data_IF_947405694329
#
_entry.id   IF_947405694329
#
_cell.length_a   1.000
_cell.length_b   1.000
_cell.length_c   1.000
_cell.angle_alpha   90.00
_cell.angle_beta   90.00
_cell.angle_gamma   90.00
#
_symmetry.space_group_name_H-M   'P 1'
#
loop_
_entity.id
_entity.type
_entity.pdbx_description
1 polymer ?
#
# COMPACT_ATOMS: atom_id res chain seq x y z
N UNK A 1 -0.73 52.48 -59.33
CA UNK A 1 0.31 51.99 -58.51
C UNK A 1 -0.78 51.48 -57.22
N UNK A 2 -0.49 49.76 -57.30
CA UNK A 2 -1.09 48.85 -56.57
C UNK A 2 -1.31 48.80 -54.96
N UNK A 3 -3.08 48.97 -54.55
CA UNK A 3 -3.29 48.25 -53.71
C UNK A 3 -2.83 48.31 -52.31
N UNK A 4 -3.74 47.66 -51.08
CA UNK A 4 -3.91 48.62 -49.96
C UNK A 4 -3.63 47.64 -48.58
N UNK A 5 -2.95 48.14 -47.78
CA UNK A 5 -2.66 47.71 -46.32
C UNK A 5 -3.51 47.45 -45.52
N UNK A 6 -3.85 46.99 -44.50
CA UNK A 6 -5.38 46.34 -43.95
C UNK A 6 -4.60 46.61 -42.16
N UNK A 7 -4.89 46.74 -41.32
CA UNK A 7 -4.83 47.05 -39.65
C UNK A 7 -4.13 45.20 -39.23
N UNK A 8 -3.06 46.34 -38.79
CA UNK A 8 -2.10 44.93 -38.19
C UNK A 8 -2.63 45.26 -36.65
N UNK A 9 -3.43 44.00 -36.49
CA UNK A 9 -4.31 43.72 -34.91
C UNK A 9 -2.87 43.25 -34.24
N UNK A 10 -2.53 43.61 -33.70
CA UNK A 10 -1.28 43.29 -31.98
C UNK A 10 -1.91 42.01 -31.65
N UNK A 11 -2.30 40.85 -31.96
CA UNK A 11 -2.29 39.88 -31.03
C UNK A 11 -1.08 39.62 -29.72
N UNK A 12 -2.13 39.76 -28.76
CA UNK A 12 -1.52 39.73 -27.26
C UNK A 12 -0.10 38.42 -27.68
N UNK A 13 0.73 38.01 -27.74
CA UNK A 13 1.40 36.84 -27.23
C UNK A 13 0.60 36.26 -26.39
N UNK A 14 0.11 35.08 -26.43
CA UNK A 14 -0.10 33.87 -25.42
C UNK A 14 1.28 33.73 -24.69
N UNK A 15 0.66 34.04 -22.89
CA UNK A 15 1.54 33.42 -22.10
C UNK A 15 1.95 32.25 -21.71
N UNK A 16 2.90 31.80 -21.37
CA UNK A 16 2.89 30.35 -21.40
C UNK A 16 2.37 29.92 -20.37
N UNK A 17 1.27 28.83 -20.94
CA UNK A 17 0.13 28.54 -19.99
C UNK A 17 0.99 27.89 -18.66
N UNK A 18 0.78 29.07 -17.65
CA UNK A 18 1.04 28.05 -16.29
C UNK A 18 0.44 27.14 -15.71
N UNK A 19 0.51 26.00 -16.02
CA UNK A 19 -0.11 24.46 -15.91
C UNK A 19 -0.85 24.53 -14.58
N UNK A 20 -2.06 25.03 -14.64
CA UNK A 20 -2.94 25.08 -13.30
C UNK A 20 -3.20 23.62 -12.67
N UNK A 21 -2.84 23.79 -11.54
CA UNK A 21 -3.28 22.47 -10.96
C UNK A 21 -4.76 22.19 -10.52
N UNK A 22 -5.31 20.94 -11.67
CA UNK A 22 -6.90 21.09 -11.43
C UNK A 22 -7.35 19.77 -10.24
N UNK A 23 -6.34 19.08 -9.36
CA UNK A 23 -6.99 18.35 -8.68
C UNK A 23 -5.43 17.60 -7.93
N UNK A 24 -6.07 17.42 -6.81
CA UNK A 24 -5.21 16.61 -5.76
C UNK A 24 -5.61 15.28 -5.00
N UNK A 25 -4.70 14.30 -5.63
CA UNK A 25 -5.16 12.67 -4.85
C UNK A 25 -4.32 12.96 -3.68
N UNK A 26 -5.31 12.80 -2.59
CA UNK A 26 -4.41 12.55 -1.22
C UNK A 26 -4.41 11.52 -0.74
N UNK A 27 -2.98 10.54 -0.74
CA UNK A 27 -3.04 9.40 -0.45
C UNK A 27 -3.10 8.94 0.96
N UNK A 28 -4.49 8.08 1.19
CA UNK A 28 -5.33 7.92 2.60
C UNK A 28 -4.62 6.91 3.18
N UNK A 29 -3.10 6.59 2.68
CA UNK A 29 -2.18 5.43 3.51
C UNK A 29 -1.11 6.47 3.48
N UNK A 30 0.09 6.39 4.67
CA UNK A 30 1.22 7.14 5.11
C UNK A 30 2.12 7.28 3.80
N UNK A 31 2.15 6.30 3.57
CA UNK A 31 3.21 5.62 2.33
C UNK A 31 2.76 5.97 0.96
N UNK A 32 2.08 6.58 1.12
CA UNK A 32 1.28 6.78 -0.61
C UNK A 32 1.72 8.67 -0.51
N UNK A 33 2.17 9.38 -1.36
CA UNK A 33 2.41 10.13 -1.28
C UNK A 33 1.07 11.48 -2.12
N UNK A 34 1.19 12.08 -1.50
CA UNK A 34 -0.07 13.43 -2.37
C UNK A 34 0.75 13.82 -3.59
N UNK A 35 -0.30 13.79 -5.00
CA UNK A 35 -0.15 13.65 -5.84
C UNK A 35 -0.56 15.17 -6.23
N UNK A 36 -0.30 16.30 -7.24
CA UNK A 36 -0.74 17.12 -7.55
C UNK A 36 -1.06 16.92 -8.92
N UNK A 37 -2.55 17.05 -9.45
CA UNK A 37 -3.04 16.94 -10.73
C UNK A 37 -2.94 18.21 -11.31
N UNK A 38 -1.87 17.70 -12.10
CA UNK A 38 -1.13 18.74 -13.41
C UNK A 38 -1.25 18.60 -14.73
N UNK A 39 -1.44 17.31 -15.31
CA UNK A 39 -1.71 16.76 -16.20
C UNK A 39 -2.38 16.05 -16.81
N UNK A 40 -3.35 16.29 -17.85
CA UNK A 40 -4.41 15.56 -17.87
C UNK A 40 -4.95 14.05 -17.98
N UNK A 41 -3.72 13.64 -18.10
CA UNK A 41 -3.42 12.04 -17.53
C UNK A 41 -2.90 11.52 -16.95
N UNK A 42 -2.90 10.81 -15.72
CA UNK A 42 -1.84 10.13 -14.68
C UNK A 42 -2.46 8.42 -15.24
N UNK A 43 -0.92 7.63 -15.02
CA UNK A 43 -0.82 6.57 -14.75
C UNK A 43 -0.39 6.12 -13.45
N UNK A 44 -0.89 5.14 -12.87
CA UNK A 44 -0.96 4.94 -11.30
C UNK A 44 -0.87 2.98 -11.64
N UNK A 45 0.75 3.04 -10.47
CA UNK A 45 0.71 1.43 -10.88
C UNK A 45 2.25 1.13 -9.97
N UNK A 46 2.48 -0.21 -10.02
CA UNK A 46 3.86 -0.30 -9.34
C UNK A 46 4.86 -0.11 -10.43
N UNK A 47 4.47 -0.15 -11.27
CA UNK A 47 5.85 0.28 -12.58
C UNK A 47 6.65 1.68 -12.42
N UNK A 48 7.70 1.75 -12.24
CA UNK A 48 8.44 2.86 -12.35
C UNK A 48 8.16 3.88 -14.15
N UNK A 49 7.35 3.00 -14.87
CA UNK A 49 7.18 4.19 -16.00
C UNK A 49 5.49 4.64 -15.71
N UNK A 50 5.28 4.70 -14.46
CA UNK A 50 3.79 5.30 -14.13
C UNK A 50 3.94 6.89 -13.64
N UNK A 51 3.32 7.64 -13.93
CA UNK A 51 2.97 8.96 -13.33
C UNK A 51 3.14 9.05 -11.50
N UNK A 52 2.21 8.23 -11.37
CA UNK A 52 2.41 8.25 -10.08
C UNK A 52 2.93 6.42 -9.30
N UNK A 53 3.70 6.04 -9.05
CA UNK A 53 4.57 5.09 -8.46
C UNK A 53 4.34 4.77 -7.29
N UNK A 54 3.38 3.28 -7.17
CA UNK A 54 3.15 2.49 -5.97
C UNK A 54 4.49 1.66 -5.59
N UNK A 55 5.30 2.47 -4.75
CA UNK A 55 6.25 1.45 -4.78
C UNK A 55 6.34 0.74 -3.64
N UNK A 56 7.37 -0.47 -3.22
CA UNK A 56 8.04 -1.67 -2.09
C UNK A 56 7.67 -0.96 -0.47
N UNK A 57 7.28 0.51 -0.50
CA UNK A 57 7.06 0.75 0.73
C UNK A 57 5.96 0.99 1.51
N UNK A 58 4.60 0.39 0.72
CA UNK A 58 3.90 -0.52 0.93
C UNK A 58 3.86 -2.14 1.23
N UNK A 59 3.32 -2.61 2.27
CA UNK A 59 3.20 -4.28 2.48
C UNK A 59 3.51 -5.25 1.23
N UNK A 60 4.40 -5.91 1.75
CA UNK A 60 4.96 -7.40 0.42
C UNK A 60 3.56 -7.97 -0.77
N UNK A 61 2.30 -7.96 0.93
CA UNK A 61 1.36 -8.79 0.30
C UNK A 61 0.52 -8.11 -0.50
N UNK A 62 0.43 -6.37 -0.67
CA UNK A 62 0.05 -5.70 -1.01
C UNK A 62 0.42 -5.37 -2.43
N UNK A 63 1.62 -4.91 -2.52
CA UNK A 63 2.37 -5.07 -3.61
C UNK A 63 2.38 -5.86 -5.06
N UNK A 64 2.32 -7.49 -4.09
CA UNK A 64 1.75 -8.46 -5.42
C UNK A 64 0.33 -8.05 -5.95
N UNK A 65 -0.53 -7.35 -5.53
CA UNK A 65 -1.56 -7.31 -5.98
C UNK A 65 -1.62 -6.02 -6.83
N UNK A 66 -1.07 -5.28 -6.89
CA UNK A 66 -1.26 -4.12 -7.32
C UNK A 66 -0.39 -4.44 -8.91
N UNK A 67 -1.09 -4.11 -10.04
CA UNK A 67 -0.13 -4.19 -11.61
C UNK A 67 0.63 -3.18 -11.78
N UNK A 68 1.68 -3.49 -12.84
CA UNK A 68 2.05 -2.69 -13.36
C UNK A 68 1.99 -1.19 -13.63
N UNK A 69 0.94 -1.54 -13.95
CA UNK A 69 0.02 -0.37 -14.30
C UNK A 69 -1.32 -0.97 -14.15
N UNK A 70 -1.98 -0.12 -13.11
CA UNK A 70 -3.19 -0.30 -12.36
C UNK A 70 -4.49 -0.13 -12.66
N UNK A 71 -4.33 1.56 -12.71
CA UNK A 71 -5.47 2.46 -13.17
C UNK A 71 -4.98 3.81 -13.67
N UNK A 72 -5.69 4.04 -14.71
CA UNK A 72 -5.34 5.54 -15.33
C UNK A 72 -6.60 6.84 -14.74
N UNK A 73 -6.12 7.64 -14.48
CA UNK A 73 -6.81 9.28 -14.35
C UNK A 73 -6.72 9.71 -15.13
N UNK A 74 -8.03 10.36 -15.81
CA UNK A 74 -7.90 11.35 -17.22
C UNK A 74 -8.80 11.91 -17.16
N UNK A 75 -8.19 13.21 -17.05
CA UNK A 75 -9.00 14.65 -17.08
C UNK A 75 -9.93 14.79 -19.10
N UNK A 76 -10.61 15.28 -19.40
CA UNK A 76 -11.76 15.26 -20.33
C UNK A 76 -12.16 16.61 -20.33
N UNK A 77 -11.52 17.50 -20.71
CA UNK A 77 -12.37 18.86 -20.79
C UNK A 77 -12.54 19.52 -18.97
N UNK A 78 -14.13 19.03 -19.10
CA UNK A 78 -13.98 19.49 -17.29
C UNK A 78 -15.17 18.15 -16.53
N UNK A 79 -14.73 17.13 -16.87
CA UNK A 79 -14.95 15.80 -16.41
C UNK A 79 -13.92 14.64 -16.33
N UNK A 80 -13.29 14.30 -15.07
CA UNK A 80 -12.33 13.20 -14.64
C UNK A 80 -12.94 11.95 -15.12
N UNK A 81 -12.30 11.05 -14.92
CA UNK A 81 -12.22 9.75 -15.16
C UNK A 81 -11.07 8.80 -14.66
N UNK A 82 -12.18 7.55 -14.34
CA UNK A 82 -10.99 6.17 -13.91
C UNK A 82 -11.44 5.30 -14.67
N UNK A 83 -9.78 4.88 -15.09
CA UNK A 83 -10.32 3.19 -16.25
C UNK A 83 -9.20 2.45 -15.07
N UNK A 84 -9.51 1.54 -14.79
CA UNK A 84 -8.98 0.32 -14.21
C UNK A 84 -8.64 -0.38 -15.44
N UNK A 85 -7.12 -0.57 -15.33
CA UNK A 85 -6.24 -1.38 -16.44
C UNK A 85 -5.67 -2.90 -15.62
N UNK A 86 -5.79 -2.69 -14.02
CA UNK A 86 -5.28 -3.76 -13.51
C UNK A 86 -6.19 -5.29 -13.45
N UNK A 87 -5.20 -6.33 -13.24
CA UNK A 87 -5.21 -7.44 -12.48
C UNK A 87 -6.82 -8.09 -11.72
N UNK A 88 -6.07 -7.51 -10.25
CA UNK A 88 -7.33 -7.54 -9.12
C UNK A 88 -8.15 -6.93 -8.94
N UNK A 89 -8.70 -5.55 -10.04
CA UNK A 89 -9.35 -4.96 -9.92
C UNK A 89 -9.24 -3.40 -9.38
N UNK A 90 -9.95 -2.23 -9.90
CA UNK A 90 -10.41 -0.87 -9.20
C UNK A 90 -11.38 -0.83 -8.70
N UNK A 91 -11.73 0.11 -7.40
CA UNK A 91 -12.77 0.13 -6.46
C UNK A 91 -12.93 1.58 -6.63
N UNK A 92 -14.28 2.23 -7.02
CA UNK A 92 -14.74 3.57 -6.37
C UNK A 92 -15.82 3.01 -5.11
N UNK A 93 -15.33 3.78 -4.19
CA UNK A 93 -16.07 4.08 -3.33
C UNK A 93 -16.91 2.88 -2.62
N UNK A 94 -16.10 1.81 -2.66
CA UNK A 94 -16.08 0.39 -2.42
C UNK A 94 -16.70 -0.72 -3.22
N UNK A 95 -17.50 0.26 -4.64
CA UNK A 95 -17.54 -0.66 -5.70
C UNK A 95 -16.64 -0.40 -6.87
N UNK A 96 -16.03 -2.22 -7.20
CA UNK A 96 -15.95 -2.42 -8.67
C UNK A 96 -15.95 -1.95 -9.25
N UNK A 97 -14.91 -1.21 -10.01
CA UNK A 97 -15.01 -0.56 -11.73
C UNK A 97 -14.91 -1.64 -12.48
N UNK A 98 -15.18 -0.94 -13.73
CA UNK A 98 -15.37 -2.22 -14.99
C UNK A 98 -13.55 -1.72 -15.06
N UNK A 99 -13.20 -2.95 -16.01
CA UNK A 99 -11.95 -3.20 -16.79
C UNK A 99 -12.16 -2.22 -17.80
N UNK A 100 -10.63 -1.46 -18.09
CA UNK A 100 -10.76 -0.52 -19.33
C UNK A 100 -11.96 0.17 -19.62
N UNK A 101 -12.43 0.48 -18.65
CA UNK A 101 -14.05 1.48 -19.29
C UNK A 101 -13.63 2.69 -17.95
N UNK A 102 -14.36 3.66 -18.83
CA UNK A 102 -14.55 5.15 -17.89
C UNK A 102 -15.30 5.50 -17.35
N UNK A 103 -14.75 5.43 -15.68
CA UNK A 103 -15.86 5.39 -14.45
C UNK A 103 -15.65 6.81 -14.29
N UNK A 104 -16.82 8.21 -14.32
CA UNK A 104 -16.97 9.37 -13.74
C UNK A 104 -15.90 9.58 -12.33
N UNK A 105 -15.18 10.02 -12.27
CA UNK A 105 -14.91 10.23 -10.99
C UNK A 105 -14.79 12.10 -11.12
N UNK A 106 -15.27 12.16 -9.29
CA UNK A 106 -15.57 13.38 -8.42
C UNK A 106 -14.56 13.46 -7.33
N UNK A 107 -15.11 15.11 -7.08
CA UNK A 107 -14.62 15.38 -5.83
C UNK A 107 -14.61 14.58 -4.98
N UNK A 108 -13.77 14.46 -4.04
CA UNK A 108 -14.05 13.15 -2.58
C UNK A 108 -14.00 11.94 -2.96
N UNK A 109 -14.38 11.48 -4.49
CA UNK A 109 -14.75 10.18 -4.27
C UNK A 109 -13.11 9.14 -4.22
N UNK A 110 -13.16 8.35 -3.10
CA UNK A 110 -12.35 7.48 -2.84
C UNK A 110 -11.89 5.86 -3.82
N UNK A 111 -10.81 5.86 -4.14
CA UNK A 111 -9.94 4.55 -5.05
C UNK A 111 -9.42 4.14 -3.90
N UNK A 112 -9.61 2.62 -4.65
CA UNK A 112 -9.27 1.26 -3.41
C UNK A 112 -8.45 0.58 -4.69
N UNK A 113 -7.77 -0.26 -4.22
CA UNK A 113 -6.57 -0.95 -5.30
C UNK A 113 -6.71 -2.60 -4.39
N UNK A 114 -7.05 -3.53 -5.82
CA UNK A 114 -6.54 -4.78 -4.92
C UNK A 114 -7.55 -5.47 -3.84
N UNK A 115 -7.97 -5.35 -3.29
CA UNK A 115 -9.15 -6.01 -2.93
C UNK A 115 -10.73 -5.26 -2.52
N UNK A 116 -11.89 -5.75 -2.31
CA UNK A 116 -13.34 -5.34 -2.10
C UNK A 116 -13.35 -5.12 -0.51
N UNK A 117 -12.69 -5.27 0.22
CA UNK A 117 -12.72 -5.59 1.59
C UNK A 117 -11.94 -3.54 2.05
N UNK A 118 -13.17 -3.27 2.65
CA UNK A 118 -12.88 -1.60 3.20
C UNK A 118 -11.63 -1.81 4.45
N UNK A 119 -11.04 -2.83 4.31
CA UNK A 119 -9.94 -3.16 5.34
C UNK A 119 -9.03 -1.86 5.04
N UNK A 120 -8.94 -0.46 5.86
CA UNK A 120 -8.39 0.48 5.41
C UNK A 120 -6.92 0.48 5.48
N UNK A 121 -6.78 0.97 4.37
CA UNK A 121 -5.04 0.62 3.90
C UNK A 121 -4.16 1.12 5.11
N UNK A 122 -4.41 1.62 6.41
CA UNK A 122 -3.93 2.14 6.97
C UNK A 122 -2.97 0.92 7.94
N UNK A 123 -3.79 -0.36 7.83
CA UNK A 123 -2.84 -1.27 8.70
C UNK A 123 -1.49 -2.52 7.58
N UNK A 124 -0.41 -2.13 7.61
CA UNK A 124 0.55 -2.81 7.05
C UNK A 124 0.92 -3.93 8.22
N UNK A 125 -0.30 -4.68 7.70
CA UNK A 125 -0.09 -5.95 9.15
C UNK A 125 1.12 -7.20 7.93
N UNK A 126 1.69 -7.66 8.79
CA UNK A 126 2.67 -8.98 8.21
C UNK A 126 2.94 -10.03 8.88
N UNK A 127 1.65 -10.85 8.54
CA UNK A 127 1.79 -12.19 9.43
C UNK A 127 2.60 -13.50 9.11
N UNK A 128 3.15 -13.86 10.51
CA UNK A 128 4.24 -14.87 10.43
C UNK A 128 4.16 -16.00 11.25
N UNK A 129 4.14 -17.09 10.57
CA UNK A 129 3.28 -18.47 11.09
C UNK A 129 3.77 -19.98 10.35
N UNK A 130 3.59 -20.91 10.74
CA UNK A 130 3.15 -22.30 10.16
C UNK A 130 2.70 -22.54 8.95
N UNK A 131 1.69 -21.70 8.83
CA UNK A 131 0.42 -21.73 8.28
C UNK A 131 0.62 -21.10 6.57
N UNK A 132 0.58 -21.89 5.33
CA UNK A 132 0.83 -21.14 4.12
C UNK A 132 -0.44 -19.68 3.77
N UNK A 133 -1.10 -19.77 4.40
CA UNK A 133 -1.93 -18.25 4.33
C UNK A 133 -0.59 -17.16 5.22
N UNK A 134 0.16 -17.41 5.69
CA UNK A 134 0.98 -16.04 6.70
C UNK A 134 1.57 -15.70 5.39
N UNK A 135 2.27 -14.16 5.63
CA UNK A 135 3.29 -14.00 4.73
C UNK A 135 4.37 -14.57 4.73
N UNK A 136 4.85 -14.42 5.81
CA UNK A 136 5.93 -15.47 6.11
C UNK A 136 5.42 -16.80 6.74
N UNK A 137 5.60 -17.91 5.79
CA UNK A 137 5.20 -19.16 6.54
C UNK A 137 6.41 -19.76 6.87
N UNK A 138 6.51 -20.24 7.68
CA UNK A 138 7.79 -21.18 8.54
C UNK A 138 7.67 -22.83 8.15
N UNK A 139 6.67 -23.27 7.15
CA UNK A 139 6.46 -24.21 6.91
C UNK A 139 7.76 -25.42 6.03
N UNK A 140 8.43 -24.31 5.39
CA UNK A 140 9.67 -24.67 4.14
C UNK A 140 10.67 -24.65 5.16
N UNK A 141 10.79 -23.91 6.32
CA UNK A 141 11.94 -23.84 6.64
C UNK A 141 13.08 -25.04 7.13
N UNK A 142 14.16 -25.36 6.89
CA UNK A 142 15.21 -26.43 6.64
C UNK A 142 15.39 -26.78 8.30
N UNK A 143 14.66 -26.90 9.46
CA UNK A 143 14.12 -26.80 10.61
C UNK A 143 13.77 -27.91 11.44
N UNK A 144 14.03 -28.33 12.37
CA UNK A 144 13.65 -30.13 12.93
C UNK A 144 12.82 -30.01 13.40
N UNK A 145 12.01 -31.20 12.96
CA UNK A 145 10.79 -31.29 12.96
C UNK A 145 10.06 -30.90 14.11
N UNK A 146 10.48 -31.42 15.42
CA UNK A 146 10.19 -31.17 16.75
C UNK A 146 10.00 -29.23 17.23
N UNK A 147 11.18 -28.87 16.73
CA UNK A 147 10.86 -27.60 16.44
C UNK A 147 9.93 -26.63 16.27
N UNK A 148 9.34 -27.28 14.62
CA UNK A 148 8.40 -26.71 13.61
C UNK A 148 7.08 -27.09 14.82
N UNK A 149 7.15 -28.38 15.73
CA UNK A 149 5.67 -28.29 16.27
C UNK A 149 5.72 -27.23 17.34
N UNK A 150 6.43 -26.73 17.22
CA UNK A 150 6.26 -25.26 18.39
C UNK A 150 5.60 -24.27 17.54
N UNK A 151 5.96 -23.97 16.58
CA UNK A 151 5.07 -22.91 15.63
C UNK A 151 3.93 -22.92 15.55
N UNK A 152 3.15 -22.08 16.23
CA UNK A 152 1.43 -21.85 15.93
C UNK A 152 1.14 -21.28 14.39
N UNK A 153 -0.26 -21.64 13.98
CA UNK A 153 -0.43 -21.49 12.51
C UNK A 153 -0.16 -20.29 12.45
N UNK A 154 -0.28 -19.26 13.30
CA UNK A 154 -0.31 -17.86 13.01
C UNK A 154 0.73 -17.54 14.28
N UNK A 155 1.92 -17.42 14.04
CA UNK A 155 2.89 -17.17 15.07
C UNK A 155 2.38 -15.30 15.89
N UNK A 156 2.70 -14.76 15.12
CA UNK A 156 2.63 -13.01 15.81
C UNK A 156 2.31 -12.34 14.49
N UNK A 157 1.69 -11.35 14.48
CA UNK A 157 1.38 -10.19 13.34
C UNK A 157 2.45 -8.86 13.87
N UNK A 158 3.04 -8.17 12.71
CA UNK A 158 3.70 -6.88 12.59
C UNK A 158 2.83 -5.88 12.49
N UNK A 159 2.42 -4.89 12.43
CA UNK A 159 1.37 -4.15 11.99
C UNK A 159 2.06 -2.82 12.11
N UNK A 160 2.36 -2.13 11.12
CA UNK A 160 3.20 -0.90 11.44
C UNK A 160 1.99 0.29 11.43
N UNK A 161 1.83 0.75 11.98
CA UNK A 161 0.84 2.41 12.20
C UNK A 161 1.35 3.54 11.54
N UNK A 162 1.42 3.21 9.60
CA UNK A 162 1.59 4.44 9.38
C UNK A 162 1.77 5.99 9.77
N UNK A 163 0.30 6.34 10.61
CA UNK A 163 -0.05 7.59 11.08
C UNK A 163 0.86 7.88 12.14
N UNK A 164 1.25 6.99 13.29
CA UNK A 164 2.12 7.20 14.22
C UNK A 164 3.49 7.07 14.26
N UNK A 165 3.64 6.30 12.61
CA UNK A 165 5.16 5.66 12.47
C UNK A 165 5.56 5.17 13.19
N UNK A 166 4.48 4.16 14.53
CA UNK A 166 5.25 3.22 15.42
C UNK A 166 4.64 2.04 14.87
N UNK A 167 5.69 1.05 14.96
CA UNK A 167 5.26 -0.50 14.57
C UNK A 167 5.28 -1.21 15.80
N UNK A 168 4.12 -2.09 15.60
CA UNK A 168 3.87 -3.36 16.61
C UNK A 168 3.96 -4.64 16.10
N UNK A 169 4.19 -5.13 16.97
CA UNK A 169 3.96 -6.92 17.28
C UNK A 169 3.26 -7.49 17.90
N UNK A 170 2.28 -8.04 17.49
CA UNK A 170 1.38 -8.63 18.43
C UNK A 170 1.65 -9.82 18.59
N UNK A 171 1.37 -10.91 19.36
CA UNK A 171 1.76 -12.43 19.94
C UNK A 171 0.05 -12.98 19.76
N UNK A 172 0.01 -14.08 18.64
CA UNK A 172 -0.58 -14.88 18.37
C UNK A 172 -0.83 -16.58 18.82
N UNK A 173 0.66 -16.56 19.17
CA UNK A 173 1.40 -17.31 19.93
C UNK A 173 0.74 -18.57 20.68
N UNK A 174 0.68 -19.93 20.56
CA UNK A 174 0.25 -20.73 21.55
C UNK A 174 1.59 -20.90 22.69
N UNK A 175 2.91 -20.85 22.31
CA UNK A 175 3.87 -21.26 22.98
C UNK A 175 4.84 -19.50 23.27
N UNK A 176 4.28 -18.96 22.64
CA UNK A 176 4.92 -17.48 23.29
C UNK A 176 5.51 -16.64 21.70
N UNK A 177 5.21 -15.65 21.52
CA UNK A 177 6.42 -14.68 20.96
C UNK A 177 6.75 -13.36 22.43
N UNK A 178 8.49 -13.48 22.20
CA UNK A 178 9.36 -12.75 22.99
C UNK A 178 10.03 -11.67 22.10
N UNK A 179 10.05 -10.54 22.36
CA UNK A 179 11.04 -9.35 22.53
C UNK A 179 11.63 -9.06 23.22
N UNK A 180 12.71 -8.67 23.03
CA UNK A 180 13.96 -8.93 23.62
C UNK A 180 14.02 -9.39 25.09
N UNK A 181 13.85 -10.58 24.66
CA UNK A 181 14.26 -11.57 25.97
C UNK A 181 12.30 -11.69 26.43
N UNK A 182 11.44 -11.01 26.38
CA UNK A 182 10.51 -10.40 27.39
C UNK A 182 9.29 -10.97 26.60
N UNK A 183 8.35 -11.88 27.16
CA UNK A 183 6.72 -12.17 26.87
C UNK A 183 6.14 -11.31 26.49
N UNK A 184 5.78 -11.20 25.16
CA UNK A 184 4.91 -10.48 24.59
C UNK A 184 3.35 -10.91 25.78
N UNK A 185 2.93 -11.93 25.38
CA UNK A 185 1.88 -12.65 25.53
C UNK A 185 0.62 -12.63 25.01
N UNK A 186 0.07 -13.94 25.16
CA UNK A 186 -1.11 -14.03 23.69
C UNK A 186 -1.84 -12.71 23.23
N UNK A 187 -2.52 -12.37 22.38
CA UNK A 187 -3.29 -11.59 22.00
C UNK A 187 -2.83 -10.09 22.27
N UNK A 188 -1.57 -9.64 23.25
CA UNK A 188 -0.76 -8.63 23.62
C UNK A 188 -0.15 -8.03 22.32
N UNK A 189 -0.07 -6.96 22.54
CA UNK A 189 0.57 -5.84 21.50
C UNK A 189 2.25 -5.26 22.23
N UNK A 190 3.45 -4.98 21.41
CA UNK A 190 4.16 -4.25 22.26
C UNK A 190 4.61 -3.32 21.02
N UNK A 191 5.45 -2.38 21.21
CA UNK A 191 6.17 -1.67 20.03
C UNK A 191 7.20 -2.31 19.77
N UNK A 192 7.97 -2.65 18.38
CA UNK A 192 9.06 -3.25 17.90
C UNK A 192 9.70 -2.08 17.38
N UNK A 193 11.01 -2.28 17.40
CA UNK A 193 11.56 -0.93 17.31
C UNK A 193 13.11 -1.45 16.34
N UNK A 194 14.12 -0.84 15.38
CA UNK A 194 14.91 -1.11 15.00
C UNK A 194 16.20 -1.78 15.70
N UNK A 195 16.47 -2.51 15.71
CA UNK A 195 17.09 -4.02 16.04
C UNK A 195 16.79 -4.59 17.38
N UNK A 196 15.94 -4.63 17.85
CA UNK A 196 15.14 -5.88 18.71
C UNK A 196 14.97 -6.82 17.91
N UNK A 197 15.02 -7.89 18.93
CA UNK A 197 15.48 -9.19 18.96
C UNK A 197 13.95 -9.96 18.88
N UNK A 198 13.51 -10.54 18.38
CA UNK A 198 12.27 -11.49 18.24
C UNK A 198 12.72 -12.22 18.34
N UNK A 199 11.77 -13.30 19.72
CA UNK A 199 12.04 -14.79 19.78
C UNK A 199 11.11 -15.27 19.92
N UNK A 200 10.89 -16.96 19.52
CA UNK A 200 9.83 -18.33 19.30
C UNK A 200 9.57 -18.89 20.26
N UNK A 201 8.33 -19.53 21.17
CA UNK A 201 8.57 -20.79 21.71
C UNK A 201 8.55 -20.90 22.74
N UNK A 202 8.71 -22.46 23.51
CA UNK A 202 8.45 -22.43 24.97
C UNK A 202 9.54 -22.13 26.12
N UNK A 203 8.84 -21.17 26.94
CA UNK A 203 10.04 -20.64 28.02
C UNK A 203 10.77 -21.91 28.60
N UNK A 204 11.83 -22.31 28.77
CA UNK A 204 12.29 -22.54 29.59
C UNK A 204 11.59 -22.86 31.00
N UNK A 205 12.33 -23.76 32.01
CA UNK A 205 12.53 -23.51 33.66
C UNK A 205 12.92 -21.85 34.21
N UNK A 206 13.73 -21.08 33.33
CA UNK A 206 14.35 -20.20 34.48
C UNK A 206 13.56 -19.18 33.18
N UNK A 207 12.38 -19.13 32.33
CA UNK A 207 11.62 -18.33 31.03
C UNK A 207 12.66 -18.19 30.35
N UNK A 208 13.43 -18.19 29.79
CA UNK A 208 14.00 -18.04 28.42
C UNK A 208 13.67 -19.18 27.31
N UNK A 209 13.88 -18.07 26.08
CA UNK A 209 12.48 -18.56 25.22
C UNK A 209 13.91 -19.42 24.32
N UNK A 210 13.32 -21.06 23.95
CA UNK A 210 14.90 -21.53 22.88
C UNK A 210 14.89 -21.24 21.36
N UNK A 211 14.37 -20.80 21.31
CA UNK A 211 14.39 -20.79 19.45
C UNK A 211 14.73 -19.34 19.33
N UNK A 212 15.89 -18.69 18.47
CA UNK A 212 15.92 -17.30 17.46
C UNK A 212 16.10 -17.00 16.55
N UNK A 213 15.11 -16.59 16.06
CA UNK A 213 15.11 -16.37 14.42
C UNK A 213 16.28 -15.00 13.91
#
# INVERSE_FOLDING_TARGET
MTDPDIPGTLTPSEDPQESTKWGKLVGLIPCLQNVELINDRFKVGRSTTCDVVIGNSIGQGIIGSISKEHFLIIKESSKVYLVDTSKNGTYKNGERIKKNEKTPLKDGDKIAIGSHSHHDLYETTVSVGRSSDCDISLSNAKIDPKIKAIFSKQQFVINKDCEKGVTFIKDLSTYGTYLNGVCIGKNKQNVLQRDDVIAIGKPDRNGEPKIFL
#
